data_IF_311505583257
#
_entry.id   IF_311505583257
#
_cell.length_a   1.000
_cell.length_b   1.000
_cell.length_c   1.000
_cell.angle_alpha   90.00
_cell.angle_beta   90.00
_cell.angle_gamma   90.00
#
_symmetry.space_group_name_H-M   'P 1'
#
loop_
_entity.id
_entity.type
_entity.pdbx_description
1 polymer ?
#
# COMPACT_ATOMS: atom_id res chain seq x y z
N UNK A 1 31.70 10.63 16.40
CA UNK A 1 31.10 10.20 15.34
C UNK A 1 30.81 11.48 14.54
N UNK A 2 31.00 11.98 13.19
CA UNK A 2 30.58 13.38 12.09
C UNK A 2 29.25 12.57 11.70
N UNK A 3 28.14 12.20 11.71
CA UNK A 3 27.16 12.09 10.92
C UNK A 3 26.65 13.70 10.07
N UNK A 4 26.23 13.37 8.95
CA UNK A 4 25.89 14.82 8.31
C UNK A 4 24.87 14.15 7.42
N UNK A 5 23.47 15.39 7.72
CA UNK A 5 22.33 15.33 7.33
C UNK A 5 22.29 15.71 5.93
N UNK A 6 22.27 15.09 4.50
CA UNK A 6 22.00 15.21 3.56
C UNK A 6 20.37 15.18 3.30
N UNK A 7 19.38 16.37 3.03
CA UNK A 7 18.62 16.14 2.15
C UNK A 7 18.34 15.35 1.01
N UNK A 8 17.75 14.35 0.81
CA UNK A 8 17.14 13.60 -0.22
C UNK A 8 15.74 14.16 -0.87
N UNK A 9 16.00 14.84 -1.84
CA UNK A 9 15.03 15.20 -3.03
C UNK A 9 14.37 13.73 -3.33
N UNK A 10 13.19 13.62 -3.14
CA UNK A 10 12.25 12.38 -3.35
C UNK A 10 12.55 12.47 -4.93
N UNK A 11 13.21 11.59 -5.94
CA UNK A 11 12.91 11.27 -6.95
C UNK A 11 11.59 11.45 -7.60
N UNK A 12 10.50 10.76 -7.06
CA UNK A 12 9.21 11.21 -7.04
C UNK A 12 8.03 11.77 -7.05
N UNK A 13 7.31 12.38 -7.84
CA UNK A 13 6.80 14.10 -7.36
C UNK A 13 5.49 13.66 -7.71
N UNK A 14 4.56 14.57 -6.94
CA UNK A 14 3.12 14.40 -7.12
C UNK A 14 2.75 12.92 -7.30
N UNK A 15 2.90 12.15 -6.76
CA UNK A 15 2.62 10.90 -6.60
C UNK A 15 2.05 10.51 -5.33
N UNK A 16 1.21 9.24 -5.64
CA UNK A 16 0.31 8.58 -4.34
C UNK A 16 1.18 6.99 -4.08
N UNK A 17 1.85 7.29 -2.71
CA UNK A 17 2.60 5.88 -2.57
C UNK A 17 1.26 5.31 -2.15
N UNK A 18 1.00 3.37 -2.34
CA UNK A 18 -0.12 2.65 -1.25
C UNK A 18 1.16 1.56 -1.22
N UNK A 19 1.01 1.38 0.17
CA UNK A 19 1.72 0.22 1.07
C UNK A 19 0.41 -0.87 1.23
N UNK A 20 0.55 -1.88 0.71
CA UNK A 20 -0.30 -3.62 1.32
C UNK A 20 0.63 -4.04 2.05
N UNK A 21 0.23 -4.31 3.24
CA UNK A 21 1.26 -5.54 4.22
C UNK A 21 0.15 -6.08 4.69
N UNK A 22 0.19 -7.79 4.28
CA UNK A 22 -0.75 -8.64 4.42
C UNK A 22 0.60 -9.89 5.40
N UNK A 23 -0.51 -10.52 6.04
CA UNK A 23 -0.14 -12.09 6.68
C UNK A 23 -0.52 -13.10 5.59
N UNK A 24 0.88 -14.09 5.79
CA UNK A 24 0.45 -15.64 4.90
C UNK A 24 -0.02 -16.47 5.94
N UNK A 25 -0.62 -16.19 7.95
CA UNK A 25 -1.66 -16.69 8.61
C UNK A 25 -0.67 -17.46 9.32
N UNK A 26 0.57 -16.98 9.49
CA UNK A 26 2.02 -17.60 10.39
C UNK A 26 3.04 -16.62 10.95
N UNK A 27 2.28 -15.31 10.75
CA UNK A 27 3.40 -14.43 11.15
C UNK A 27 4.06 -14.14 9.82
N UNK A 28 4.04 -14.55 8.66
CA UNK A 28 5.13 -14.18 7.67
C UNK A 28 4.57 -13.34 7.13
N UNK A 29 4.95 -11.94 7.48
CA UNK A 29 4.13 -10.75 6.45
C UNK A 29 5.28 -10.01 5.54
N UNK A 30 4.43 -10.03 4.30
CA UNK A 30 4.73 -9.67 2.75
C UNK A 30 4.16 -8.27 2.49
N UNK A 31 5.11 -7.62 1.96
CA UNK A 31 4.61 -5.99 1.95
C UNK A 31 4.62 -5.87 0.33
N UNK A 32 4.05 -4.95 -0.32
CA UNK A 32 3.82 -4.64 -2.05
C UNK A 32 3.68 -2.87 -1.75
N UNK A 33 4.28 -2.58 -2.26
CA UNK A 33 4.35 -0.99 -2.72
C UNK A 33 4.05 -0.99 -4.07
N UNK A 34 2.86 0.02 -4.40
CA UNK A 34 2.19 0.92 -5.66
C UNK A 34 2.53 2.01 -5.76
N UNK A 35 2.35 2.85 -7.11
CA UNK A 35 2.63 4.18 -7.01
C UNK A 35 2.06 4.58 -8.46
N UNK A 36 0.68 5.76 -8.04
CA UNK A 36 0.11 6.35 -8.62
C UNK A 36 0.06 7.98 -9.00
N UNK A 37 -0.02 8.31 -9.98
CA UNK A 37 -0.83 9.71 -10.79
C UNK A 37 -1.98 9.97 -9.45
N UNK A 38 -2.23 11.47 -9.39
CA UNK A 38 -3.71 11.90 -8.59
C UNK A 38 -4.39 11.43 -9.52
N UNK A 39 -4.55 11.12 -10.53
CA UNK A 39 -5.75 10.92 -11.33
C UNK A 39 -6.07 9.45 -11.49
N UNK A 40 -5.05 8.47 -11.38
CA UNK A 40 -5.08 7.20 -11.30
C UNK A 40 -5.66 6.53 -9.67
N UNK A 41 -4.87 7.71 -8.97
CA UNK A 41 -5.60 7.17 -7.42
C UNK A 41 -7.06 7.70 -7.42
N UNK A 42 -7.28 8.48 -8.01
CA UNK A 42 -8.60 8.96 -7.62
C UNK A 42 -9.60 7.90 -8.23
N UNK A 43 -9.10 7.60 -9.54
CA UNK A 43 -9.90 5.93 -10.01
C UNK A 43 -9.99 5.23 -8.98
N UNK A 44 -8.98 5.03 -8.44
CA UNK A 44 -8.75 3.36 -7.42
C UNK A 44 -9.02 4.14 -5.96
N UNK A 45 -9.56 4.27 -5.38
CA UNK A 45 -9.95 4.94 -4.48
C UNK A 45 -11.09 4.19 -3.69
N UNK A 46 -12.02 4.54 -4.25
CA UNK A 46 -13.20 3.63 -4.40
C UNK A 46 -13.03 1.92 -3.67
N UNK A 47 -12.11 1.42 -4.67
CA UNK A 47 -11.71 0.07 -4.43
C UNK A 47 -10.36 0.04 -2.96
N UNK A 48 -9.89 1.18 -2.90
CA UNK A 48 -8.81 0.92 -2.16
C UNK A 48 -10.00 0.84 -0.80
N UNK A 49 -10.76 1.87 -0.95
CA UNK A 49 -11.86 1.98 0.63
C UNK A 49 -12.62 0.28 0.77
N UNK A 50 -13.06 -0.14 0.12
CA UNK A 50 -13.67 -1.53 -0.49
C UNK A 50 -12.59 -2.10 0.06
N UNK A 51 -11.24 -2.33 -0.28
CA UNK A 51 -10.25 -3.21 0.27
C UNK A 51 -10.20 -3.10 2.06
N UNK A 52 -10.22 -2.06 2.81
CA UNK A 52 -9.80 -1.89 3.78
C UNK A 52 -11.41 -1.90 4.64
N UNK A 53 -12.36 -1.49 4.28
CA UNK A 53 -13.53 -1.97 4.92
C UNK A 53 -14.08 -3.51 5.23
N UNK A 54 -13.90 -4.04 4.32
CA UNK A 54 -14.20 -5.54 4.05
C UNK A 54 -13.69 -6.64 3.96
N UNK A 55 -11.85 -6.04 3.96
CA UNK A 55 -11.18 -7.76 3.81
C UNK A 55 -10.11 -6.44 5.32
N UNK A 56 -9.99 -5.56 5.38
CA UNK A 56 -9.32 -5.21 6.80
C UNK A 56 -9.51 -6.21 7.84
N UNK A 57 -8.83 -6.73 9.09
CA UNK A 57 -8.99 -7.19 9.55
C UNK A 57 -9.81 -8.20 9.69
N UNK A 58 -10.39 -9.21 8.95
CA UNK A 58 -11.46 -10.52 8.56
C UNK A 58 -11.18 -11.59 8.21
N UNK A 59 -9.84 -11.75 7.66
CA UNK A 59 -9.06 -12.57 7.70
C UNK A 59 -9.43 -13.43 6.57
N UNK A 60 -9.38 -12.48 5.45
CA UNK A 60 -10.60 -13.37 4.29
C UNK A 60 -9.79 -12.49 2.96
N UNK A 61 -8.72 -12.00 3.11
CA UNK A 61 -8.08 -11.13 1.75
C UNK A 61 -7.92 -11.82 0.60
N UNK A 62 -7.85 -13.37 0.74
CA UNK A 62 -7.25 -14.31 -0.15
C UNK A 62 -8.37 -14.30 -1.49
N UNK A 63 -10.04 -13.84 -0.76
CA UNK A 63 -11.08 -13.97 -1.18
C UNK A 63 -11.70 -12.30 -2.22
N UNK A 64 -10.31 -11.70 -2.36
CA UNK A 64 -10.74 -10.10 -2.49
C UNK A 64 -10.59 -10.37 -4.17
N UNK A 65 -11.69 -9.96 -4.96
CA UNK A 65 -11.28 -10.30 -6.23
C UNK A 65 -10.70 -9.23 -6.97
N UNK A 66 -10.21 -8.49 -6.63
CA UNK A 66 -8.90 -7.67 -7.53
C UNK A 66 -9.47 -6.80 -8.43
N UNK A 67 -10.52 -6.66 -8.48
CA UNK A 67 -10.83 -5.78 -9.98
C UNK A 67 -9.91 -4.89 -10.18
N UNK A 68 -9.17 -3.73 -9.97
CA UNK A 68 -8.08 -3.58 -10.53
C UNK A 68 -6.95 -3.62 -10.20
N UNK A 69 -6.59 -4.80 -10.26
CA UNK A 69 -5.63 -5.35 -10.35
C UNK A 69 -4.40 -4.98 -9.51
N UNK A 70 -4.40 -5.05 -8.28
CA UNK A 70 -3.67 -4.33 -7.11
C UNK A 70 -2.78 -5.06 -7.17
N UNK A 71 -1.61 -5.31 -6.67
CA UNK A 71 0.05 -5.87 -6.39
C UNK A 71 -0.63 -6.55 -4.49
N UNK A 72 -1.85 -7.49 -4.75
CA UNK A 72 -2.45 -8.09 -3.36
C UNK A 72 -0.92 -8.70 -3.32
N UNK A 73 -0.75 -8.86 -1.40
CA UNK A 73 0.92 -9.64 -1.46
C UNK A 73 0.69 -10.97 -1.55
N UNK A 74 1.60 -11.18 -1.61
CA UNK A 74 1.06 -13.22 -2.88
C UNK A 74 2.34 -13.73 -1.94
N UNK A 75 1.87 -15.00 -1.14
CA UNK A 75 2.91 -15.62 -0.48
C UNK A 75 3.44 -17.06 -1.46
N UNK A 76 4.34 -17.53 -1.10
CA UNK A 76 5.04 -18.06 -2.82
C UNK A 76 4.71 -19.79 -2.55
N UNK A 77 3.71 -20.10 -0.93
CA UNK A 77 3.85 -21.58 -0.75
C UNK A 77 2.32 -21.90 -1.46
N UNK A 78 1.36 -21.36 -0.77
CA UNK A 78 -0.14 -21.61 -1.12
C UNK A 78 -0.71 -20.77 -1.84
N UNK A 79 -0.51 -19.76 -2.18
CA UNK A 79 -0.60 -18.36 -3.06
C UNK A 79 -1.20 -17.44 -2.52
N UNK A 80 -1.45 -17.27 -0.96
CA UNK A 80 -2.52 -16.35 -0.64
C UNK A 80 -1.79 -15.50 0.49
N UNK A 81 -2.08 -14.63 0.66
CA UNK A 81 -2.29 -13.79 2.47
C UNK A 81 -3.43 -13.80 2.25
N UNK A 82 -3.51 -14.10 3.76
CA UNK A 82 -4.87 -14.38 4.92
C UNK A 82 -5.93 -12.94 5.07
N UNK A 83 -4.88 -12.59 5.84
CA UNK A 83 -4.82 -11.18 6.69
C UNK A 83 -4.27 -10.04 6.47
N UNK A 84 -5.41 -8.84 6.37
CA UNK A 84 -4.34 -7.23 5.58
C UNK A 84 -4.31 -6.84 6.77
N UNK A 85 -3.18 -6.71 7.05
CA UNK A 85 -2.43 -5.86 8.23
C UNK A 85 -2.17 -4.37 8.16
N UNK A 86 -1.98 -4.01 7.07
CA UNK A 86 -1.76 -2.81 7.13
C UNK A 86 -2.12 -2.38 5.48
N UNK A 87 -3.08 -1.15 5.24
CA UNK A 87 -3.07 -0.56 4.21
C UNK A 87 -2.85 0.90 4.77
N UNK A 88 -1.86 1.68 3.97
CA UNK A 88 -1.58 2.91 4.23
C UNK A 88 -0.83 3.57 2.95
N UNK A 89 -1.68 4.85 2.62
CA UNK A 89 -1.14 5.86 1.82
C UNK A 89 -0.36 7.16 2.04
N UNK A 90 0.48 7.47 1.08
CA UNK A 90 1.39 8.29 1.09
C UNK A 90 1.28 9.38 -0.03
N UNK A 91 1.33 10.69 0.38
CA UNK A 91 1.49 11.83 -0.68
C UNK A 91 2.82 12.54 -1.08
N UNK A 92 3.37 12.62 -1.88
CA UNK A 92 4.46 13.05 -2.35
C UNK A 92 4.32 14.02 -3.10
N UNK A 93 4.11 15.50 -2.66
CA UNK A 93 3.92 17.09 -3.29
C UNK A 93 5.51 17.28 -4.56
N UNK A 94 4.74 18.44 -4.78
CA UNK A 94 5.45 19.01 -6.04
C UNK A 94 7.10 19.30 -5.84
N UNK A 95 7.22 19.14 -3.91
CA UNK A 95 8.66 19.84 -3.50
C UNK A 95 9.33 19.00 -3.14
N UNK A 96 8.64 17.55 -2.93
CA UNK A 96 9.01 16.05 -2.90
C UNK A 96 9.16 16.28 -1.03
N UNK A 97 7.69 16.41 -0.48
CA UNK A 97 7.30 16.81 0.71
C UNK A 97 6.33 15.53 0.53
N UNK A 98 6.78 14.63 2.32
CA UNK A 98 5.44 13.25 2.26
C UNK A 98 4.56 13.63 3.02
N UNK A 99 3.04 12.83 3.37
CA UNK A 99 2.11 13.44 3.52
C UNK A 99 1.21 12.44 3.79
N UNK A 100 1.26 11.74 5.33
CA UNK A 100 -0.08 10.32 5.42
C UNK A 100 -0.96 11.15 5.15
N UNK A 101 -1.93 9.99 3.67
CA UNK A 101 -3.21 10.40 3.95
C UNK A 101 -4.16 9.53 4.29
N UNK A 102 -4.61 10.08 5.20
CA UNK A 102 -5.71 9.73 6.12
C UNK A 102 -7.44 9.66 5.42
N UNK A 103 -7.79 8.20 5.81
CA UNK A 103 -9.48 8.27 5.53
C UNK A 103 -10.30 7.23 5.94
#
# INVERSE_FOLDING_TARGET
>A
MNYKLVEKTAIMKNMFIITIKADSNDGDYITEEMHYSKSDFEEILPELLNLRDNYGDNHQLENYPNPMDFNIPYNGWDGYCHSLEKLSVEYIDENGKMFDVEF
#
